data_IF_636728069728
#
_entry.id   IF_636728069728
#
_cell.length_a   1.000
_cell.length_b   1.000
_cell.length_c   1.000
_cell.angle_alpha   90.00
_cell.angle_beta   90.00
_cell.angle_gamma   90.00
#
_symmetry.space_group_name_H-M   'P 1'
#
loop_
_entity.id
_entity.type
_entity.pdbx_description
1 polymer ?
#
# COMPACT_ATOMS: atom_id res chain seq x y z
N UNK A 1 -16.34 6.87 25.02
CA UNK A 1 -15.92 6.34 25.14
C UNK A 1 -14.63 6.48 24.91
N UNK A 2 -13.21 5.78 24.83
CA UNK A 2 -11.59 5.94 24.68
C UNK A 2 -12.01 4.85 23.61
N UNK A 3 -11.64 5.84 22.37
CA UNK A 3 -10.86 5.14 21.10
C UNK A 3 -9.96 3.69 21.98
N UNK A 4 -10.36 2.91 21.24
CA UNK A 4 -9.67 1.59 21.57
C UNK A 4 -8.45 1.23 20.93
N UNK A 5 -7.18 1.54 21.47
CA UNK A 5 -6.02 1.94 20.85
C UNK A 5 -5.13 0.44 20.64
N UNK A 6 -4.57 -0.06 19.50
CA UNK A 6 -4.24 -1.36 19.42
C UNK A 6 -2.98 -1.42 20.56
N UNK A 7 -3.05 -1.47 21.59
CA UNK A 7 -1.94 -1.35 22.41
C UNK A 7 -0.73 -2.67 22.10
N UNK A 8 -0.92 -3.73 22.09
CA UNK A 8 0.22 -4.30 21.54
C UNK A 8 1.18 -3.91 20.16
N UNK A 9 0.28 -3.25 19.32
CA UNK A 9 1.04 -3.12 18.48
C UNK A 9 2.01 -1.62 18.63
N UNK A 10 0.63 -0.92 19.11
CA UNK A 10 1.73 0.69 19.74
C UNK A 10 3.04 0.55 20.77
N UNK A 11 2.95 -0.88 21.47
CA UNK A 11 4.36 -1.23 22.72
C UNK A 11 5.16 -1.84 22.04
N UNK A 12 4.71 -2.81 21.05
CA UNK A 12 5.76 -2.91 20.09
C UNK A 12 6.63 -1.69 19.29
N UNK A 13 6.28 -1.10 18.90
CA UNK A 13 6.30 -0.36 17.91
C UNK A 13 7.30 0.56 17.99
N UNK A 14 6.67 1.02 19.61
CA UNK A 14 7.38 2.30 20.28
C UNK A 14 8.86 1.74 20.91
N UNK A 15 8.48 0.24 21.19
CA UNK A 15 9.81 -0.37 21.64
C UNK A 15 11.07 -0.08 20.71
N UNK A 16 10.64 -0.70 19.32
CA UNK A 16 11.54 -0.69 18.11
C UNK A 16 12.11 0.50 17.79
N UNK A 17 11.20 1.73 17.78
CA UNK A 17 12.02 3.28 17.82
C UNK A 17 12.93 3.26 18.53
N UNK A 18 12.62 2.88 19.94
CA UNK A 18 13.39 3.25 21.15
C UNK A 18 14.75 2.37 20.81
N UNK A 19 14.45 1.12 20.60
CA UNK A 19 15.94 -0.15 20.35
C UNK A 19 16.50 0.64 19.54
N UNK A 20 15.92 1.07 17.96
CA UNK A 20 16.63 1.33 16.78
C UNK A 20 17.25 2.71 16.98
N UNK A 21 17.02 3.83 18.33
CA UNK A 21 18.41 4.46 18.65
C UNK A 21 19.34 4.32 19.56
N UNK A 22 19.16 3.34 20.31
CA UNK A 22 20.04 2.80 21.20
C UNK A 22 21.59 2.46 20.32
N UNK A 23 22.65 2.86 20.62
CA UNK A 23 23.21 2.00 19.90
C UNK A 23 24.03 0.60 19.72
N UNK A 24 23.82 0.55 21.48
CA UNK A 24 24.61 -0.94 21.56
C UNK A 24 23.11 -1.88 21.96
N UNK A 25 22.28 -1.88 20.77
CA UNK A 25 21.37 -3.15 21.23
C UNK A 25 21.73 -3.95 20.79
N UNK A 26 22.03 -5.37 21.21
CA UNK A 26 21.69 -6.25 20.42
C UNK A 26 21.14 -7.38 20.49
N UNK A 27 20.92 -7.90 19.39
CA UNK A 27 20.26 -8.73 18.14
C UNK A 27 19.31 -9.90 19.01
N UNK A 28 19.60 -10.50 20.12
CA UNK A 28 18.99 -11.04 20.94
C UNK A 28 18.19 -10.29 22.11
N UNK A 29 18.05 -9.02 22.36
CA UNK A 29 17.27 -7.97 23.10
C UNK A 29 16.53 -7.54 22.24
N UNK A 30 16.66 -7.40 20.92
CA UNK A 30 15.51 -6.82 19.74
C UNK A 30 15.13 -8.11 19.46
N UNK A 31 15.32 -9.61 19.67
CA UNK A 31 14.24 -10.80 19.02
C UNK A 31 13.38 -11.14 20.44
N UNK A 32 14.11 -10.68 21.76
CA UNK A 32 13.46 -11.06 22.98
C UNK A 32 11.77 -9.78 22.63
N UNK A 33 12.25 -8.84 22.71
CA UNK A 33 11.58 -7.57 23.54
C UNK A 33 10.55 -7.21 22.31
N UNK A 34 10.62 -7.36 20.83
CA UNK A 34 9.85 -7.54 20.31
C UNK A 34 8.98 -8.82 19.44
N UNK A 35 9.50 -9.88 20.41
CA UNK A 35 8.40 -10.98 20.73
C UNK A 35 8.42 -11.97 19.30
N UNK A 36 10.08 -11.64 18.52
CA UNK A 36 9.58 -12.04 17.37
C UNK A 36 9.75 -13.67 17.77
N UNK A 37 9.44 -14.19 16.50
CA UNK A 37 9.29 -15.48 16.63
C UNK A 37 9.71 -16.38 15.43
N UNK A 38 10.67 -16.98 15.74
CA UNK A 38 11.20 -17.89 13.79
C UNK A 38 10.19 -18.82 13.20
N UNK A 39 10.24 -18.18 12.15
CA UNK A 39 9.59 -19.08 10.87
C UNK A 39 9.41 -20.50 10.83
N UNK A 40 9.05 -20.83 11.24
CA UNK A 40 8.87 -23.12 10.87
C UNK A 40 7.49 -23.61 9.87
N UNK A 41 6.71 -22.63 10.01
CA UNK A 41 5.71 -23.42 9.10
C UNK A 41 4.64 -22.57 8.35
N UNK A 42 4.14 -23.28 6.96
CA UNK A 42 2.77 -22.22 6.54
C UNK A 42 1.82 -22.87 7.36
N UNK A 43 1.77 -23.78 7.92
CA UNK A 43 0.58 -24.61 8.55
C UNK A 43 0.11 -23.38 10.25
N UNK A 44 1.29 -22.51 10.61
CA UNK A 44 0.72 -21.90 11.84
C UNK A 44 0.22 -20.98 11.67
N UNK A 45 -0.52 -20.52 12.78
CA UNK A 45 -1.25 -19.45 12.19
C UNK A 45 -0.98 -18.17 12.44
N UNK A 46 -1.15 -16.86 11.13
CA UNK A 46 -0.65 -15.92 10.59
C UNK A 46 -1.39 -15.20 11.63
N UNK A 47 -1.24 -14.54 13.27
CA UNK A 47 -2.10 -13.81 13.72
C UNK A 47 -1.50 -12.44 13.88
N UNK A 48 -2.09 -11.51 14.51
CA UNK A 48 -2.28 -10.33 15.23
C UNK A 48 -0.39 -9.67 15.30
N UNK A 49 -0.15 -11.25 16.78
CA UNK A 49 1.11 -10.68 17.13
C UNK A 49 1.89 -11.09 16.38
N UNK A 50 1.98 -11.36 15.36
CA UNK A 50 3.22 -12.06 14.25
C UNK A 50 3.11 -11.13 13.17
N UNK A 51 2.24 -10.09 13.12
CA UNK A 51 1.76 -8.74 12.21
C UNK A 51 2.61 -8.00 12.70
N UNK A 52 2.19 -7.86 14.11
CA UNK A 52 2.85 -6.77 14.95
C UNK A 52 4.54 -7.06 15.14
N UNK A 53 4.89 -7.89 15.17
CA UNK A 53 6.28 -8.09 15.69
C UNK A 53 7.33 -7.76 14.29
N UNK A 54 6.42 -8.41 13.35
CA UNK A 54 7.16 -7.84 12.02
C UNK A 54 7.26 -7.00 11.54
N UNK A 55 6.42 -6.22 11.40
CA UNK A 55 6.17 -4.57 11.38
C UNK A 55 7.27 -3.63 12.49
N UNK A 56 7.19 -3.95 13.73
CA UNK A 56 8.26 -3.62 14.52
C UNK A 56 9.72 -3.98 14.09
N UNK A 57 10.13 -5.35 14.37
CA UNK A 57 11.54 -5.60 13.53
C UNK A 57 11.47 -4.99 12.25
N UNK A 58 10.91 -4.80 11.24
CA UNK A 58 11.26 -4.00 10.48
C UNK A 58 11.52 -2.62 10.55
N UNK A 59 11.05 -1.93 11.50
CA UNK A 59 10.88 -0.19 11.71
C UNK A 59 12.00 -0.43 12.84
N UNK A 60 12.50 -1.15 13.44
CA UNK A 60 14.01 -1.13 14.37
C UNK A 60 14.92 -1.42 13.49
N UNK A 61 14.87 -1.40 12.53
CA UNK A 61 15.74 -1.93 11.02
C UNK A 61 16.22 -0.39 10.91
N UNK A 62 14.97 0.04 10.26
CA UNK A 62 15.02 1.44 9.83
C UNK A 62 15.39 2.54 10.96
N UNK A 63 15.15 2.37 12.20
CA UNK A 63 15.48 3.54 13.22
C UNK A 63 16.92 3.26 13.40
N UNK A 64 17.06 2.04 13.33
CA UNK A 64 18.83 1.87 13.92
C UNK A 64 19.99 1.95 12.62
N UNK A 65 19.16 2.57 11.44
CA UNK A 65 20.06 2.37 10.36
C UNK A 65 20.38 1.65 9.38
N UNK A 66 20.03 0.25 9.33
CA UNK A 66 20.45 -0.80 9.45
C UNK A 66 21.06 -1.44 10.26
N UNK A 67 20.85 -1.23 11.19
CA UNK A 67 21.66 -2.47 12.42
C UNK A 67 21.08 -3.68 12.67
N UNK A 68 21.90 -4.93 12.17
CA UNK A 68 21.91 -5.89 12.01
C UNK A 68 21.00 -6.26 10.71
N UNK A 69 20.54 -5.56 9.72
CA UNK A 69 19.88 -5.76 8.29
C UNK A 69 20.89 -7.16 8.13
N UNK A 70 21.61 -7.71 7.88
CA UNK A 70 21.87 -8.84 7.35
C UNK A 70 21.73 -10.29 7.99
N UNK A 71 21.36 -9.85 9.18
CA UNK A 71 20.61 -11.04 10.23
C UNK A 71 19.38 -11.31 10.42
N UNK A 72 18.45 -10.10 10.29
CA UNK A 72 17.39 -9.35 9.96
C UNK A 72 16.61 -9.81 8.93
N UNK A 73 16.88 -8.97 7.51
CA UNK A 73 16.18 -8.97 6.34
C UNK A 73 16.27 -10.03 5.99
N UNK A 74 16.92 -11.45 5.66
CA UNK A 74 16.44 -12.59 5.39
C UNK A 74 15.29 -13.50 6.24
N UNK A 75 15.29 -13.01 7.25
CA UNK A 75 13.84 -13.48 7.78
C UNK A 75 12.28 -12.73 7.66
N UNK A 76 12.72 -11.37 7.18
CA UNK A 76 11.80 -10.17 6.71
C UNK A 76 11.02 -11.56 5.70
N UNK A 77 11.68 -11.53 4.63
CA UNK A 77 12.20 -11.76 3.45
C UNK A 77 11.39 -13.25 3.28
N UNK A 78 11.66 -14.27 3.97
CA UNK A 78 11.41 -15.82 4.02
C UNK A 78 9.50 -15.32 5.07
N UNK A 79 9.19 -14.33 5.48
CA UNK A 79 7.92 -14.45 5.77
C UNK A 79 7.27 -13.45 4.87
N UNK A 80 7.71 -12.79 4.05
CA UNK A 80 7.16 -11.73 2.88
C UNK A 80 6.67 -12.73 1.45
N UNK A 81 7.73 -14.12 1.62
CA UNK A 81 7.71 -15.08 0.41
C UNK A 81 6.31 -16.29 0.96
N UNK A 82 6.63 -15.75 2.12
CA UNK A 82 5.33 -17.09 2.37
C UNK A 82 3.57 -15.91 2.93
N UNK A 83 3.76 -14.90 2.75
CA UNK A 83 2.18 -14.89 2.70
C UNK A 83 1.09 -15.23 2.06
N UNK A 84 1.08 -15.51 0.81
CA UNK A 84 0.47 -15.98 0.02
C UNK A 84 -0.27 -17.33 0.38
N UNK A 85 0.50 -18.16 1.59
CA UNK A 85 0.07 -19.54 1.83
C UNK A 85 -0.36 -19.34 3.18
N UNK A 86 0.12 -18.33 3.58
CA UNK A 86 0.26 -18.56 5.55
C UNK A 86 -1.09 -18.65 5.68
N UNK A 87 -1.76 -19.80 7.16
CA UNK A 87 -2.60 -19.46 7.64
C UNK A 87 -3.14 -18.04 8.18
N UNK A 88 -3.53 -16.99 7.42
CA UNK A 88 -4.09 -15.63 7.99
C UNK A 88 -5.24 -16.08 9.12
N UNK A 89 -4.95 -15.18 10.49
CA UNK A 89 -6.29 -14.94 11.46
C UNK A 89 -6.48 -13.74 11.28
N UNK A 90 -7.61 -13.17 11.10
CA UNK A 90 -8.51 -12.04 10.79
C UNK A 90 -8.75 -11.71 12.72
N UNK A 91 -7.58 -12.22 13.14
CA UNK A 91 -7.41 -11.12 14.77
C UNK A 91 -6.57 -9.80 15.13
N UNK A 92 -6.76 -9.35 15.77
CA UNK A 92 -6.54 -7.98 16.13
C UNK A 92 -7.34 -6.63 16.32
N UNK A 93 -7.02 -5.95 16.49
CA UNK A 93 -7.59 -4.46 17.41
C UNK A 93 -8.92 -3.84 15.90
N UNK A 94 -10.17 -3.55 16.24
CA UNK A 94 -10.80 -3.56 15.31
C UNK A 94 -11.12 -2.12 15.41
N UNK A 95 -10.05 -1.09 14.86
CA UNK A 95 -10.32 0.26 14.82
C UNK A 95 -11.44 0.53 13.99
N UNK A 96 -12.40 0.71 14.24
CA UNK A 96 -13.63 1.40 13.77
C UNK A 96 -13.97 2.36 12.49
N UNK A 97 -12.60 2.63 12.41
CA UNK A 97 -12.48 3.31 10.93
C UNK A 97 -11.89 3.27 9.69
N UNK A 98 -11.43 1.73 10.50
CA UNK A 98 -10.26 1.24 9.10
C UNK A 98 -11.22 0.93 7.92
N UNK A 99 -11.00 1.34 6.80
CA UNK A 99 -11.38 0.84 5.29
C UNK A 99 -10.88 -0.01 4.51
N UNK A 100 -9.84 -0.72 4.95
CA UNK A 100 -9.20 -2.10 4.21
C UNK A 100 -9.13 -3.42 5.18
N UNK A 101 -9.12 -3.93 4.59
CA UNK A 101 -8.89 -5.35 5.23
C UNK A 101 -7.47 -5.33 5.86
N UNK A 102 -7.49 -6.20 6.93
CA UNK A 102 -6.03 -6.59 7.54
C UNK A 102 -5.20 -7.24 6.56
N UNK A 103 -5.29 -7.71 5.15
CA UNK A 103 -4.67 -8.29 4.29
C UNK A 103 -4.07 -7.06 3.26
N UNK A 104 -4.79 -6.48 3.46
CA UNK A 104 -4.16 -4.95 2.26
C UNK A 104 -3.40 -4.12 3.27
N UNK A 105 -3.87 -4.31 4.86
CA UNK A 105 -3.41 -3.21 5.41
C UNK A 105 -1.99 -3.47 5.79
N UNK A 106 -1.96 -4.85 6.18
CA UNK A 106 -0.06 -5.34 6.56
C UNK A 106 0.70 -5.33 5.67
N UNK A 107 0.27 -6.09 3.89
CA UNK A 107 1.17 -6.07 2.81
C UNK A 107 1.32 -4.81 2.58
N UNK A 108 0.35 -3.63 2.65
CA UNK A 108 0.79 -2.49 2.38
C UNK A 108 1.95 -1.56 3.27
N UNK A 109 1.71 -1.92 5.04
CA UNK A 109 3.00 -1.53 6.02
C UNK A 109 4.04 -1.85 5.89
N UNK A 110 4.05 -3.60 5.78
CA UNK A 110 5.53 -4.59 5.47
C UNK A 110 5.84 -4.04 4.09
N UNK A 111 5.49 -3.77 3.24
CA UNK A 111 5.97 -3.74 1.69
C UNK A 111 6.41 -2.09 1.61
N UNK A 112 5.89 -1.16 2.61
CA UNK A 112 6.42 0.29 2.89
C UNK A 112 7.97 -0.15 3.50
N UNK A 113 8.25 -0.98 4.69
CA UNK A 113 9.31 -0.68 5.11
C UNK A 113 10.52 -1.71 4.30
N UNK A 114 9.83 -2.49 3.43
CA UNK A 114 10.35 -2.81 2.94
C UNK A 114 11.17 -2.10 1.80
N UNK A 115 10.40 -1.43 0.81
CA UNK A 115 10.81 -0.36 0.23
C UNK A 115 11.89 0.53 0.72
N UNK A 116 11.56 1.38 2.01
CA UNK A 116 12.29 2.36 2.46
C UNK A 116 13.81 1.58 2.61
N UNK A 117 13.60 0.41 3.25
CA UNK A 117 15.16 -0.37 3.50
C UNK A 117 16.09 -0.40 1.89
N UNK A 118 14.92 -0.77 0.98
CA UNK A 118 15.81 -0.78 -0.41
C UNK A 118 16.60 0.85 -1.00
N UNK A 119 15.57 1.28 -0.28
CA UNK A 119 15.88 2.76 -0.87
C UNK A 119 17.29 3.30 0.29
N UNK A 120 16.86 3.27 1.45
CA UNK A 120 18.30 3.64 2.20
C UNK A 120 19.62 2.33 2.25
N UNK A 121 19.36 1.47 1.83
CA UNK A 121 20.18 0.08 2.22
C UNK A 121 20.49 -0.29 0.34
N UNK A 122 21.53 0.57 -0.49
CA UNK A 122 21.46 0.20 -2.41
C UNK A 122 22.11 -1.03 -2.37
N UNK A 123 23.19 -1.98 -1.24
CA UNK A 123 23.68 -3.38 -0.74
C UNK A 123 22.19 -4.46 -0.95
N UNK A 124 21.22 -4.21 -0.47
CA UNK A 124 20.19 -5.12 -0.46
C UNK A 124 18.55 -5.02 -1.04
N UNK A 125 18.85 -3.29 -2.40
CA UNK A 125 17.64 -3.28 -3.17
C UNK A 125 17.70 -4.28 -3.79
N UNK A 126 18.33 -4.82 -4.66
CA UNK A 126 17.89 -5.38 -5.71
C UNK A 126 17.35 -6.61 -5.20
N UNK A 127 17.95 -7.74 -3.58
CA UNK A 127 16.79 -8.39 -3.11
C UNK A 127 15.84 -8.53 -2.65
N UNK A 128 15.51 -6.76 -2.17
CA UNK A 128 14.72 -6.53 -1.92
C UNK A 128 12.70 -6.34 -3.00
N UNK A 129 14.15 -5.73 -3.74
CA UNK A 129 12.77 -5.18 -4.77
C UNK A 129 12.35 -6.56 -5.62
N UNK A 130 13.67 -7.49 -5.91
CA UNK A 130 12.71 -9.12 -6.63
C UNK A 130 12.23 -9.23 -5.92
N UNK A 131 12.18 -9.43 -4.84
CA UNK A 131 11.32 -9.71 -3.52
C UNK A 131 9.94 -10.10 -3.78
N UNK A 132 9.91 -8.24 -3.77
CA UNK A 132 8.43 -7.50 -3.72
C UNK A 132 8.01 -7.82 -5.45
N UNK A 133 8.57 -8.06 -6.11
CA UNK A 133 8.08 -8.31 -7.90
C UNK A 133 7.63 -9.99 -7.44
N UNK A 134 8.57 -10.78 -6.93
CA UNK A 134 8.02 -12.35 -7.17
C UNK A 134 7.17 -12.60 -6.34
N UNK A 135 6.72 -11.54 -5.15
CA UNK A 135 5.91 -11.79 -4.44
C UNK A 135 4.07 -11.63 -5.01
N UNK A 136 4.29 -10.57 -5.90
CA UNK A 136 3.30 -9.69 -6.39
C UNK A 136 3.07 -11.16 -7.81
N UNK A 137 4.51 -11.21 -8.33
CA UNK A 137 3.43 -11.94 -9.59
C UNK A 137 3.14 -13.33 -9.00
N UNK A 138 3.59 -14.12 -8.32
CA UNK A 138 3.10 -14.98 -7.33
C UNK A 138 1.52 -15.45 -7.17
N UNK A 139 1.29 -14.03 -6.21
CA UNK A 139 -0.39 -13.75 -5.73
C UNK A 139 -1.09 -13.63 -6.72
N UNK A 140 -0.88 -12.75 -8.04
CA UNK A 140 -1.59 -12.64 -9.15
C UNK A 140 -1.33 -14.19 -10.05
N UNK A 141 -0.31 -14.92 -9.99
CA UNK A 141 -0.41 -16.36 -10.50
C UNK A 141 -1.66 -16.86 -9.47
N UNK A 142 -1.65 -16.91 -8.39
CA UNK A 142 -2.64 -17.71 -7.72
C UNK A 142 -4.15 -17.46 -7.78
N UNK A 143 -4.02 -16.00 -7.92
CA UNK A 143 -5.54 -15.59 -7.97
C UNK A 143 -5.81 -16.08 -9.65
N UNK A 144 -5.49 -15.87 -10.48
CA UNK A 144 -5.86 -16.24 -12.57
C UNK A 144 -5.95 -17.98 -12.14
N UNK A 145 -4.96 -18.67 -11.80
CA UNK A 145 -5.51 -20.05 -11.23
C UNK A 145 -6.59 -20.45 -10.70
N UNK A 146 -7.24 -19.71 -10.13
CA UNK A 146 -8.41 -19.56 -9.02
C UNK A 146 -9.57 -19.04 -10.00
N UNK A 147 -9.36 -18.11 -10.65
CA UNK A 147 -10.50 -17.45 -11.25
C UNK A 147 -10.33 -18.33 -12.48
N UNK A 148 -9.72 -19.31 -12.90
CA UNK A 148 -9.74 -20.33 -14.18
C UNK A 148 -9.97 -20.97 -13.94
N UNK A 149 -10.54 -21.67 -12.27
CA UNK A 149 -10.98 -23.19 -11.99
C UNK A 149 -12.48 -23.29 -12.42
N UNK A 150 -12.46 -24.33 -13.09
CA UNK A 150 -13.83 -24.58 -13.50
C UNK A 150 -14.75 -25.54 -12.32
N UNK A 151 -14.25 -26.03 -11.09
CA UNK A 151 -14.39 -26.26 -10.16
C UNK A 151 -14.32 -25.26 -9.14
N UNK A 152 -15.37 -24.46 -8.53
CA UNK A 152 -15.07 -23.54 -7.80
C UNK A 152 -15.49 -24.47 -6.05
N UNK A 153 -13.80 -24.55 -5.68
CA UNK A 153 -13.94 -25.10 -4.66
C UNK A 153 -14.76 -24.30 -2.90
N UNK A 154 -14.89 -24.89 -2.42
CA UNK A 154 -15.39 -24.67 -1.35
C UNK A 154 -14.11 -23.30 -0.32
N UNK A 155 -14.69 -21.99 -0.27
CA UNK A 155 -13.74 -21.05 0.14
C UNK A 155 -13.02 -20.43 -0.63
N UNK A 156 -12.81 -20.95 -2.07
CA UNK A 156 -12.00 -20.31 -3.18
C UNK A 156 -12.39 -18.86 -3.60
N UNK A 157 -13.57 -18.59 -3.37
CA UNK A 157 -13.74 -16.82 -3.46
C UNK A 157 -13.42 -16.34 -2.00
N UNK A 158 -13.23 -16.79 -1.04
CA UNK A 158 -12.76 -16.10 0.12
C UNK A 158 -11.00 -16.13 -0.02
N UNK A 159 -11.43 -17.30 -0.31
CA UNK A 159 -8.92 -17.03 -0.45
C UNK A 159 -8.50 -16.00 -1.74
N UNK A 160 -9.10 -16.11 -2.67
CA UNK A 160 -9.18 -15.28 -3.90
C UNK A 160 -9.14 -13.77 -3.60
N UNK A 161 -10.73 -13.28 -2.53
CA UNK A 161 -10.48 -11.77 -2.22
C UNK A 161 -9.31 -11.65 -1.29
N UNK A 162 -9.19 -12.53 -0.45
CA UNK A 162 -7.56 -12.19 0.59
C UNK A 162 -6.59 -12.04 0.10
N UNK A 163 -6.10 -12.79 -1.40
CA UNK A 163 -5.12 -12.84 -2.09
C UNK A 163 -5.04 -11.15 -2.95
N UNK A 164 -6.21 -10.60 -3.45
CA UNK A 164 -5.87 -9.53 -4.14
C UNK A 164 -6.45 -8.03 -3.19
N UNK A 165 -7.11 -8.55 -1.96
CA UNK A 165 -6.07 -7.92 -0.93
C UNK A 165 -5.08 -7.35 -0.79
N UNK A 166 -3.84 -8.58 -0.69
CA UNK A 166 -2.63 -8.81 -0.15
C UNK A 166 -2.42 -7.83 -1.55
N UNK A 167 -2.36 -8.00 -3.02
CA UNK A 167 -2.06 -7.56 -4.38
C UNK A 167 -2.63 -5.82 -4.10
N UNK A 168 -3.86 -5.15 -3.57
CA UNK A 168 -4.03 -3.59 -3.43
C UNK A 168 -3.37 -3.57 -2.60
N UNK A 169 -2.68 -4.42 -1.31
CA UNK A 169 -1.85 -3.61 -0.38
C UNK A 169 -0.02 -3.50 -0.94
N UNK A 170 0.49 -4.19 -1.96
CA UNK A 170 1.55 -4.02 -2.45
C UNK A 170 1.47 -2.81 -3.25
N UNK A 171 1.06 -3.21 -4.38
CA UNK A 171 0.88 -1.78 -5.65
C UNK A 171 0.76 -0.58 -4.94
N UNK A 172 -0.12 -0.13 -4.32
CA UNK A 172 -0.06 1.14 -3.20
C UNK A 172 0.91 1.57 -2.27
N UNK A 173 1.93 0.52 -2.27
CA UNK A 173 3.00 0.92 -1.31
C UNK A 173 4.39 0.67 -2.44
N UNK A 174 4.40 -0.08 -3.30
CA UNK A 174 5.19 0.00 -4.02
C UNK A 174 6.29 0.66 -4.45
N UNK A 175 7.68 1.02 -4.14
CA UNK A 175 8.77 1.63 -4.63
C UNK A 175 8.75 3.19 -3.82
N UNK A 176 7.57 3.15 -2.59
CA UNK A 176 7.74 4.82 -1.80
C UNK A 176 8.46 4.39 -0.63
N UNK A 177 9.14 5.05 -0.57
CA UNK A 177 10.23 5.65 0.54
C UNK A 177 10.47 7.09 1.08
N UNK A 178 10.47 7.30 2.23
CA UNK A 178 10.99 8.84 3.12
C UNK A 178 12.27 9.07 1.95
N UNK A 179 12.18 10.46 2.32
CA UNK A 179 13.94 11.31 1.61
C UNK A 179 14.98 11.90 2.78
N UNK A 180 13.83 11.62 4.34
CA UNK A 180 14.42 11.99 5.36
C UNK A 180 14.69 10.62 6.09
N UNK A 181 15.76 9.74 6.38
CA UNK A 181 16.25 8.96 7.19
C UNK A 181 16.07 8.87 8.94
N UNK A 182 15.78 9.88 9.09
CA UNK A 182 15.10 10.65 10.40
C UNK A 182 13.72 10.04 10.54
N UNK A 183 13.22 10.67 9.81
CA UNK A 183 12.07 10.24 9.59
C UNK A 183 10.59 9.01 8.85
N UNK A 184 11.24 7.94 9.16
CA UNK A 184 11.22 6.37 8.54
C UNK A 184 9.39 6.80 8.16
N UNK A 185 9.34 6.40 6.65
CA UNK A 185 7.41 6.61 6.57
C UNK A 185 6.04 5.34 6.39
N UNK A 186 6.88 4.24 7.42
CA UNK A 186 6.03 4.21 8.15
C UNK A 186 5.79 4.72 9.50
N UNK A 187 6.16 5.58 10.00
CA UNK A 187 5.13 6.07 10.64
C UNK A 187 4.83 7.25 10.71
N UNK A 188 4.86 7.69 9.63
CA UNK A 188 3.96 8.62 8.45
C UNK A 188 2.40 8.06 8.75
N UNK A 189 2.94 6.56 8.21
CA UNK A 189 1.70 6.02 8.18
C UNK A 189 0.66 5.50 9.22
N UNK A 190 1.47 5.54 10.29
CA UNK A 190 0.62 5.67 11.66
C UNK A 190 0.28 6.59 12.49
N UNK A 191 0.38 8.01 11.98
CA UNK A 191 0.73 9.39 12.72
C UNK A 191 -0.44 9.14 13.97
N UNK A 192 0.08 8.71 15.13
CA UNK A 192 -0.47 8.20 15.99
C UNK A 192 -0.66 9.45 17.29
N UNK A 193 -1.86 9.72 16.87
CA UNK A 193 -2.29 10.80 18.45
C UNK A 193 -1.95 11.89 19.21
N UNK A 194 -0.52 11.91 18.48
CA UNK A 194 0.56 12.92 19.55
C UNK A 194 0.62 14.11 18.47
N UNK A 195 0.07 14.88 18.04
CA UNK A 195 0.69 16.35 17.70
C UNK A 195 2.02 16.73 18.31
N UNK A 196 3.04 16.84 18.08
CA UNK A 196 4.36 16.74 18.77
C UNK A 196 4.19 18.55 18.56
N UNK A 197 4.46 19.15 19.42
CA UNK A 197 4.24 20.72 19.43
C UNK A 197 4.82 22.07 18.34
N UNK A 198 5.83 21.08 17.36
CA UNK A 198 5.92 21.56 16.13
C UNK A 198 5.07 21.90 15.00
N UNK A 199 3.88 21.60 14.85
CA UNK A 199 2.76 21.46 13.83
C UNK A 199 2.38 23.36 14.10
N UNK A 200 2.43 24.20 15.12
CA UNK A 200 1.86 25.42 14.94
C UNK A 200 2.66 26.24 14.09
N UNK A 201 4.03 26.24 14.25
CA UNK A 201 4.85 27.14 13.25
C UNK A 201 4.51 26.35 12.24
N UNK A 202 3.84 25.27 11.12
CA UNK A 202 4.23 25.53 9.69
C UNK A 202 2.28 26.20 9.83
N UNK A 203 1.66 25.98 10.69
CA UNK A 203 -0.05 26.50 9.96
C UNK A 203 0.03 27.66 10.14
N UNK A 204 1.01 28.46 10.83
CA UNK A 204 1.05 29.71 11.15
C UNK A 204 1.91 30.51 10.11
N UNK A 205 2.91 30.02 9.52
CA UNK A 205 3.52 30.05 7.81
C UNK A 205 2.26 30.05 6.88
N UNK A 206 2.00 29.26 6.55
CA UNK A 206 0.68 28.71 5.87
C UNK A 206 -0.42 30.23 6.09
N UNK A 207 -0.88 30.55 7.33
CA UNK A 207 -1.69 31.66 7.43
C UNK A 207 -1.61 32.76 6.92
N UNK A 208 0.01 32.98 7.16
CA UNK A 208 0.82 34.54 6.67
C UNK A 208 0.66 34.39 5.52
N UNK A 209 1.29 33.28 4.48
CA UNK A 209 0.71 32.86 3.37
C UNK A 209 -0.35 33.30 2.50
N UNK A 210 -1.43 33.03 3.04
CA UNK A 210 -2.98 33.52 2.91
C UNK A 210 -2.97 35.03 2.73
N UNK A 211 -2.51 35.80 3.88
CA UNK A 211 -2.46 37.16 4.05
C UNK A 211 -2.09 37.99 2.75
N UNK A 212 -1.28 37.67 2.63
CA UNK A 212 -0.08 38.37 1.30
C UNK A 212 -1.15 38.23 -0.45
N UNK A 213 -2.31 38.04 -0.17
CA UNK A 213 -2.64 37.43 -1.47
C UNK A 213 -3.91 37.81 -2.34
N UNK A 214 -4.46 38.88 -1.48
CA UNK A 214 -5.79 39.93 -2.18
C UNK A 214 -5.85 41.36 -2.25
N UNK A 215 -5.03 41.86 -3.58
CA UNK A 215 -5.56 42.61 -3.81
C UNK A 215 -6.10 42.58 -5.42
N UNK A 216 -7.60 42.66 -5.32
CA UNK A 216 -7.78 42.79 -7.51
C UNK A 216 -7.83 41.83 -8.31
N UNK A 217 -9.14 41.18 -8.59
CA UNK A 217 -9.72 40.95 -10.14
C UNK A 217 -9.90 38.69 -9.94
N UNK A 218 -11.08 39.02 -9.43
CA UNK A 218 -12.40 38.62 -10.45
C UNK A 218 -12.38 37.11 -11.44
N UNK A 219 -13.50 36.27 -10.69
CA UNK A 219 -14.53 35.71 -11.24
C UNK A 219 -13.96 34.37 -11.97
N UNK A 220 -15.04 33.23 -11.26
CA UNK A 220 -15.44 32.54 -12.47
C UNK A 220 -14.20 31.12 -12.61
N UNK A 221 -13.93 30.01 -11.20
CA UNK A 221 -14.20 28.73 -11.07
C UNK A 221 -14.43 28.40 -9.76
N UNK A 222 -15.86 27.43 -9.86
CA UNK A 222 -16.31 27.27 -9.05
C UNK A 222 -15.09 26.14 -8.07
N UNK A 223 -14.94 25.68 -6.91
CA UNK A 223 -13.16 25.04 -6.33
C UNK A 223 -14.07 23.69 -6.44
N UNK A 224 -13.46 22.87 -7.08
CA UNK A 224 -14.12 21.31 -6.83
C UNK A 224 -13.88 21.19 -5.55
N UNK A 225 -14.76 21.02 -4.60
CA UNK A 225 -14.83 20.21 -3.41
C UNK A 225 -13.67 19.50 -2.82
N UNK A 226 -12.72 20.20 -2.30
CA UNK A 226 -11.18 20.10 -1.59
C UNK A 226 -11.92 18.75 -0.52
N UNK A 227 -11.41 17.72 -0.98
CA UNK A 227 -12.22 16.06 0.19
C UNK A 227 -10.90 16.94 1.56
N UNK A 228 -12.32 16.98 2.85
CA UNK A 228 -11.69 17.93 3.73
C UNK A 228 -10.86 16.25 4.65
N UNK A 229 -9.55 16.85 4.16
CA UNK A 229 -8.48 15.97 4.62
C UNK A 229 -9.14 15.55 6.27
N UNK A 230 -9.06 14.45 6.72
CA UNK A 230 -9.26 13.97 8.18
C UNK A 230 -7.78 13.87 9.08
N UNK A 231 -7.27 14.70 9.58
CA UNK A 231 -6.11 14.87 10.22
C UNK A 231 -5.41 13.53 10.92
N UNK A 232 -6.34 13.18 11.17
CA UNK A 232 -5.81 11.87 12.03
C UNK A 232 -6.23 10.08 11.55
N UNK A 233 -6.28 10.41 9.91
CA UNK A 233 -6.62 8.60 9.29
C UNK A 233 -5.22 8.44 8.98
N UNK A 234 -5.10 7.04 9.38
CA UNK A 234 -4.35 6.21 9.05
C UNK A 234 -4.28 6.33 7.25
N UNK A 235 -2.70 6.48 7.29
CA UNK A 235 -2.58 6.34 5.40
C UNK A 235 -3.09 5.09 4.82
N UNK A 236 -3.23 4.08 4.78
CA UNK A 236 -3.75 3.16 4.61
C UNK A 236 -5.31 3.02 3.84
N UNK A 237 -5.85 3.40 5.27
CA UNK A 237 -7.65 3.47 5.21
C UNK A 237 -7.47 4.62 4.00
N UNK A 238 -7.34 5.54 3.29
CA UNK A 238 -7.39 6.40 2.17
C UNK A 238 -8.00 6.01 1.07
N UNK A 239 -8.90 6.42 0.33
CA UNK A 239 -9.25 5.29 -0.56
C UNK A 239 -8.73 5.79 -1.62
N UNK A 240 -8.04 4.98 -2.65
CA UNK A 240 -7.31 5.11 -3.48
C UNK A 240 -5.61 5.41 -3.91
N UNK A 241 -4.90 6.44 -4.10
CA UNK A 241 -3.71 6.42 -3.74
C UNK A 241 -3.34 7.88 -3.27
N UNK A 242 -4.31 8.33 -2.43
CA UNK A 242 -4.43 9.61 -1.51
C UNK A 242 -3.46 9.65 -0.93
N UNK A 243 -1.91 9.19 -0.81
CA UNK A 243 -1.00 9.52 -0.44
C UNK A 243 -0.09 10.60 -1.38
N UNK A 244 -0.88 11.95 -0.65
CA UNK A 244 0.01 13.21 -1.02
C UNK A 244 1.23 13.28 -1.41
N UNK A 245 1.35 13.35 -3.07
CA UNK A 245 2.70 13.94 -3.90
C UNK A 245 3.14 14.87 -3.12
N UNK A 246 3.94 14.18 -2.16
CA UNK A 246 4.61 14.75 -0.90
C UNK A 246 6.35 14.58 -2.16
N UNK A 247 6.99 16.33 -1.89
CA UNK A 247 7.84 16.10 -2.77
C UNK A 247 8.79 15.58 -1.88
N UNK A 248 8.94 15.03 -0.78
CA UNK A 248 9.83 14.16 0.37
C UNK A 248 9.73 13.09 -0.26
N UNK A 249 9.29 12.32 -1.18
CA UNK A 249 8.99 10.89 -1.77
C UNK A 249 10.10 11.02 -3.01
N UNK A 250 10.44 9.56 -3.25
CA UNK A 250 11.05 8.90 -4.01
C UNK A 250 11.12 7.64 -4.76
N UNK A 251 10.21 7.56 -5.63
CA UNK A 251 10.14 6.06 -6.64
C UNK A 251 11.35 6.14 -7.44
N UNK A 252 12.55 5.85 -6.93
CA UNK A 252 13.71 5.11 -8.04
C UNK A 252 13.56 3.82 -8.10
N UNK A 253 12.80 3.63 -9.55
CA UNK A 253 12.77 2.04 -10.04
C UNK A 253 13.69 1.88 -11.06
N UNK A 254 14.13 0.87 -11.31
CA UNK A 254 15.06 0.78 -12.70
C UNK A 254 14.00 0.15 -13.39
N UNK A 255 14.32 -0.11 -15.07
CA UNK A 255 13.64 -0.27 -16.14
C UNK A 255 13.22 -1.70 -15.69
N UNK A 256 14.61 -2.47 -15.89
CA UNK A 256 14.03 -3.68 -15.93
C UNK A 256 12.75 -4.45 -14.57
N UNK A 257 12.99 -3.70 -13.47
CA UNK A 257 12.42 -3.60 -12.63
C UNK A 257 10.58 -3.21 -12.49
N UNK A 258 10.69 -2.03 -13.68
CA UNK A 258 9.24 -1.24 -14.00
C UNK A 258 8.61 -2.51 -14.98
N UNK A 259 9.59 -3.22 -15.90
CA UNK A 259 8.74 -4.40 -17.20
C UNK A 259 8.55 -5.24 -16.40
N UNK A 260 9.45 -6.07 -15.41
CA UNK A 260 8.65 -7.05 -14.42
C UNK A 260 7.48 -6.74 -13.78
N UNK A 261 7.54 -5.59 -13.55
CA UNK A 261 6.11 -4.84 -12.85
C UNK A 261 4.91 -5.19 -13.77
N UNK A 262 5.40 -5.25 -15.16
CA UNK A 262 4.03 -4.34 -15.73
C UNK A 262 3.39 -6.22 -16.18
N UNK A 263 3.93 -6.86 -16.52
CA UNK A 263 3.28 -8.61 -16.86
C UNK A 263 2.18 -8.91 -15.58
N UNK A 264 2.49 -9.16 -14.79
CA UNK A 264 1.39 -9.29 -13.55
C UNK A 264 0.30 -8.14 -13.59
N UNK A 265 0.50 -6.73 -14.03
CA UNK A 265 -0.76 -5.90 -13.81
C UNK A 265 -1.64 -6.30 -15.01
N UNK A 266 -1.03 -6.43 -16.43
CA UNK A 266 -1.90 -6.73 -17.60
C UNK A 266 -2.80 -7.79 -17.42
N UNK A 267 -1.95 -9.13 -16.93
CA UNK A 267 -2.89 -10.32 -16.95
C UNK A 267 -4.31 -9.54 -15.47
N UNK A 268 -3.62 -8.74 -14.47
CA UNK A 268 -4.60 -8.99 -13.67
C UNK A 268 -5.63 -7.94 -13.70
N UNK A 269 -5.70 -7.33 -14.80
CA UNK A 269 -6.87 -6.67 -15.31
C UNK A 269 -7.38 -6.72 -16.54
N UNK A 270 -7.39 -8.10 -17.05
CA UNK A 270 -8.24 -8.81 -18.28
C UNK A 270 -9.68 -8.63 -17.75
N UNK A 271 -10.78 -8.42 -18.45
CA UNK A 271 -11.84 -7.98 -18.24
C UNK A 271 -12.75 -9.51 -17.35
N UNK A 272 -12.22 -10.56 -17.85
CA UNK A 272 -12.84 -11.73 -17.61
C UNK A 272 -12.48 -11.92 -15.68
N UNK A 273 -11.05 -11.52 -15.64
CA UNK A 273 -10.24 -11.67 -14.12
C UNK A 273 -11.26 -10.75 -13.00
N UNK A 274 -11.23 -9.39 -13.68
CA UNK A 274 -12.25 -8.84 -13.39
C UNK A 274 -13.39 -8.44 -12.99
N UNK A 275 -14.55 -9.13 -13.84
CA UNK A 275 -15.60 -10.11 -13.69
C UNK A 275 -15.85 -11.00 -12.40
N UNK A 276 -14.69 -11.43 -12.73
CA UNK A 276 -14.67 -12.99 -11.40
C UNK A 276 -14.17 -12.82 -9.97
N UNK A 277 -13.56 -11.22 -10.11
CA UNK A 277 -13.48 -10.79 -8.97
C UNK A 277 -14.08 -10.08 -8.44
N UNK A 278 -15.04 -9.21 -9.22
CA UNK A 278 -16.25 -8.81 -8.45
C UNK A 278 -17.76 -9.87 -7.95
N UNK A 279 -17.58 -10.64 -8.63
CA UNK A 279 -18.62 -12.12 -8.32
C UNK A 279 -18.51 -12.16 -6.96
N UNK A 280 -16.82 -12.90 -7.10
CA UNK A 280 -16.06 -12.88 -5.67
C UNK A 280 -16.63 -12.50 -4.63
N UNK A 281 -16.47 -10.87 -4.57
CA UNK A 281 -16.38 -9.84 -4.02
C UNK A 281 -18.07 -9.82 -3.65
N UNK A 282 -18.72 -9.92 -4.40
CA UNK A 282 -20.59 -10.31 -3.37
C UNK A 282 -20.61 -11.16 -2.62
N UNK A 283 -20.16 -12.36 -3.53
CA UNK A 283 -20.31 -13.80 -2.58
C UNK A 283 -19.74 -13.15 -0.77
N UNK A 284 -18.44 -13.03 -0.91
CA UNK A 284 -17.70 -12.61 0.31
C UNK A 284 -18.13 -11.56 0.93
N UNK A 285 -19.04 -10.38 0.73
CA UNK A 285 -19.95 -9.76 1.51
C UNK A 285 -21.17 -10.05 1.78
N UNK A 286 -21.84 -10.91 1.14
CA UNK A 286 -22.92 -11.65 1.88
C UNK A 286 -22.97 -12.65 2.35
N UNK A 287 -21.75 -13.37 2.27
CA UNK A 287 -21.26 -14.38 3.20
C UNK A 287 -20.65 -13.81 4.44
N UNK A 288 -20.44 -12.45 5.12
CA UNK A 288 -19.19 -11.99 5.75
C UNK A 288 -18.33 -12.76 6.35
N UNK A 289 -17.86 -13.33 5.48
CA UNK A 289 -16.57 -14.24 5.63
C UNK A 289 -15.52 -13.80 5.61
N UNK A 290 -14.91 -12.33 5.11
CA UNK A 290 -13.53 -11.53 5.38
C UNK A 290 -14.25 -10.35 6.61
N UNK A 291 -13.61 -10.36 7.49
CA UNK A 291 -14.08 -9.21 7.93
C UNK A 291 -13.17 -7.83 7.51
N UNK A 292 -13.84 -6.30 7.58
CA UNK A 292 -13.89 -5.15 6.90
C UNK A 292 -13.33 -5.69 5.59
N UNK A 293 -14.46 -6.43 4.91
CA UNK A 293 -14.42 -5.96 3.42
C UNK A 293 -15.16 -5.09 2.93
N UNK A 294 -14.78 -3.85 2.30
CA UNK A 294 -15.68 -2.80 1.94
C UNK A 294 -15.58 -2.33 0.83
N UNK A 295 -15.02 -3.54 -0.56
CA UNK A 295 -14.80 -3.59 -1.79
C UNK A 295 -16.25 -3.99 -2.10
N UNK A 296 -17.11 -3.18 -3.07
CA UNK A 296 -18.28 -3.83 -3.75
C UNK A 296 -18.09 -4.15 -5.12
N UNK A 297 -16.91 -3.49 -5.47
CA UNK A 297 -16.50 -4.26 -6.90
C UNK A 297 -14.70 -3.80 -6.61
N UNK A 298 -14.41 -5.15 -7.23
CA UNK A 298 -13.50 -4.89 -7.06
C UNK A 298 -12.35 -4.68 -8.64
N UNK A 299 -13.26 -4.11 -8.98
CA UNK A 299 -12.87 -4.22 -10.69
C UNK A 299 -12.32 -2.65 -10.54
N UNK A 300 -13.12 -2.06 -10.19
CA UNK A 300 -12.61 -0.37 -10.20
C UNK A 300 -11.82 -0.04 -9.04
N UNK A 301 -11.36 -0.93 -7.77
CA UNK A 301 -10.38 -0.66 -7.08
C UNK A 301 -8.81 -1.12 -7.66
N UNK A 302 -8.99 -2.54 -8.60
CA UNK A 302 -7.57 -2.76 -8.71
C UNK A 302 -7.47 -2.24 -10.03
N UNK A 303 -8.19 -1.73 -10.72
CA UNK A 303 -7.89 -1.42 -11.82
C UNK A 303 -7.39 0.28 -11.70
N UNK A 304 -8.01 1.13 -10.65
CA UNK A 304 -7.19 1.95 -9.96
C UNK A 304 -5.67 2.22 -9.17
N UNK A 305 -5.93 1.10 -8.31
CA UNK A 305 -4.20 1.19 -8.23
C UNK A 305 -3.22 0.44 -8.90
N UNK A 306 -3.60 -0.28 -10.13
CA UNK A 306 -2.77 -0.47 -11.19
C UNK A 306 -2.01 0.85 -11.75
N UNK A 307 -2.97 0.79 -12.51
CA UNK A 307 -2.89 2.73 -13.30
C UNK A 307 -2.01 3.55 -12.21
N UNK A 308 -1.95 3.78 -11.55
CA UNK A 308 -1.56 4.59 -10.25
C UNK A 308 0.09 4.23 -10.36
N UNK A 309 0.13 2.68 -9.30
CA UNK A 309 1.52 2.12 -9.45
C UNK A 309 2.42 2.50 -11.01
N UNK A 310 1.63 2.05 -12.23
CA UNK A 310 2.07 2.11 -13.43
C UNK A 310 2.50 3.43 -13.92
N UNK A 311 1.86 5.01 -13.39
CA UNK A 311 2.06 6.45 -13.38
C UNK A 311 3.13 6.24 -12.32
N UNK A 312 3.14 6.07 -11.17
CA UNK A 312 4.60 6.65 -10.13
C UNK A 312 5.58 5.77 -10.72
N UNK A 313 5.69 4.43 -11.48
CA UNK A 313 7.19 4.09 -12.06
C UNK A 313 7.49 4.82 -13.06
N UNK A 314 6.78 5.46 -13.97
CA UNK A 314 6.93 6.27 -14.98
C UNK A 314 7.30 7.31 -15.05
N UNK A 315 7.03 8.31 -13.63
CA UNK A 315 7.59 9.44 -13.17
C UNK A 315 8.89 9.26 -12.79
N UNK A 316 9.74 9.66 -13.74
CA UNK A 316 11.01 10.03 -13.32
C UNK A 316 11.38 11.50 -12.47
N UNK A 317 11.72 10.73 -11.44
CA UNK A 317 12.70 11.86 -10.39
C UNK A 317 12.98 13.32 -10.96
N UNK A 318 13.93 13.45 -11.91
CA UNK A 318 14.57 14.76 -13.05
C UNK A 318 13.11 15.53 -13.92
N UNK A 319 12.15 14.47 -14.08
CA UNK A 319 11.28 14.78 -15.10
C UNK A 319 11.53 14.40 -16.93
N UNK A 320 12.94 14.16 -16.80
CA UNK A 320 13.53 13.84 -17.79
C UNK A 320 13.25 12.35 -18.02
N UNK A 321 12.97 11.36 -19.29
CA UNK A 321 12.44 10.07 -19.31
C UNK A 321 13.88 9.61 -20.16
N UNK A 322 14.59 8.96 -19.70
CA UNK A 322 16.00 7.80 -20.81
C UNK A 322 15.36 7.53 -21.99
N UNK A 323 16.06 7.89 -22.68
CA UNK A 323 15.93 7.39 -24.21
C UNK A 323 15.29 5.94 -24.38
N UNK A 324 16.25 5.03 -23.39
CA UNK A 324 16.03 3.55 -23.00
C UNK A 324 14.51 3.30 -23.16
N UNK A 325 13.61 4.17 -22.02
CA UNK A 325 12.70 3.37 -21.76
C UNK A 325 11.04 4.49 -22.15
N UNK A 326 11.72 5.14 -23.44
CA UNK A 326 10.55 5.52 -24.36
C UNK A 326 9.80 4.91 -24.66
N UNK A 327 10.12 3.36 -25.25
CA UNK A 327 8.98 2.37 -26.16
C UNK A 327 8.40 1.69 -24.76
N UNK A 328 8.80 1.35 -23.62
CA UNK A 328 7.57 1.46 -22.70
C UNK A 328 7.21 1.86 -22.10
N UNK A 329 7.29 3.57 -21.71
CA UNK A 329 6.28 4.60 -21.39
C UNK A 329 5.54 4.59 -22.23
N UNK A 330 5.19 4.48 -24.30
CA UNK A 330 4.81 4.66 -25.19
C UNK A 330 3.63 3.12 -25.04
N UNK A 331 3.86 1.94 -24.51
CA UNK A 331 3.17 0.90 -24.15
C UNK A 331 2.25 1.04 -22.95
N UNK A 332 2.94 1.36 -21.98
CA UNK A 332 2.13 1.74 -20.72
C UNK A 332 0.67 3.19 -21.24
N UNK A 333 1.42 3.48 -21.76
CA UNK A 333 0.29 4.86 -21.59
C UNK A 333 -1.03 4.62 -22.88
N UNK A 334 -0.59 3.50 -24.32
CA UNK A 334 -1.30 2.86 -24.90
C UNK A 334 -2.28 2.16 -24.15
N UNK A 335 -1.87 1.48 -23.39
CA UNK A 335 -2.35 0.22 -22.20
C UNK A 335 -3.52 1.07 -21.18
N UNK A 336 -2.66 1.73 -20.40
CA UNK A 336 -3.54 2.42 -20.07
C UNK A 336 -4.88 3.74 -20.34
N UNK A 337 -4.78 4.17 -21.35
CA UNK A 337 -5.83 4.76 -21.99
C UNK A 337 -6.82 4.07 -22.60
N UNK A 338 -6.53 2.67 -22.98
CA UNK A 338 -7.38 1.66 -23.49
C UNK A 338 -8.26 1.36 -22.59
N UNK A 339 -7.69 0.92 -21.30
CA UNK A 339 -8.29 0.26 -20.01
C UNK A 339 -9.17 1.56 -19.50
N UNK A 340 -8.64 2.80 -19.57
CA UNK A 340 -9.82 3.52 -19.01
C UNK A 340 -11.06 3.90 -20.48
N UNK A 341 -10.77 3.60 -21.41
CA UNK A 341 -11.69 3.88 -22.27
C UNK A 341 -12.90 2.63 -22.34
N UNK A 342 -12.36 1.71 -21.65
CA UNK A 342 -12.70 0.48 -21.39
C UNK A 342 -14.01 0.41 -20.48
N UNK A 343 -13.49 0.95 -19.13
CA UNK A 343 -14.27 1.64 -17.74
C UNK A 343 -15.14 2.58 -18.41
N UNK A 344 -14.86 3.63 -19.10
CA UNK A 344 -16.08 4.30 -19.39
C UNK A 344 -17.14 4.64 -20.35
N UNK A 345 -17.01 2.96 -21.34
CA UNK A 345 -17.88 2.56 -21.94
C UNK A 345 -18.76 1.44 -21.03
N UNK A 346 -18.49 0.80 -19.71
CA UNK A 346 -19.31 0.02 -19.31
C UNK A 346 -19.94 0.59 -18.37
N UNK A 347 -18.88 1.85 -17.99
CA UNK A 347 -19.81 2.88 -17.33
C UNK A 347 -21.16 3.97 -17.83
N UNK A 348 -21.27 3.63 -18.89
CA UNK A 348 -22.30 4.55 -19.79
C UNK A 348 -23.35 3.63 -20.04
N UNK A 349 -23.23 2.35 -20.05
CA UNK A 349 -24.64 1.21 -19.49
C UNK A 349 -25.38 1.48 -17.94
N UNK A 350 -24.84 2.03 -17.06
CA UNK A 350 -25.01 1.74 -15.73
C UNK A 350 -25.36 3.01 -15.13
N UNK A 351 -25.47 4.38 -16.02
CA UNK A 351 -25.69 5.98 -15.42
C UNK A 351 -26.62 6.24 -14.10
N UNK A 352 -27.42 5.61 -14.22
CA UNK A 352 -28.87 5.64 -12.90
C UNK A 352 -28.17 4.89 -12.00
N UNK A 353 -27.18 4.13 -11.46
CA UNK A 353 -27.31 3.64 -10.14
C UNK A 353 -25.61 4.27 -9.56
N UNK A 354 -24.84 4.47 -10.72
CA UNK A 354 -23.69 5.26 -10.47
C UNK A 354 -22.89 6.52 -9.13
N UNK A 355 -24.29 7.09 -9.66
CA UNK A 355 -24.45 9.18 -9.02
C UNK A 355 -24.77 8.94 -7.88
N UNK A 356 -24.99 8.17 -7.17
CA UNK A 356 -24.90 8.18 -5.59
C UNK A 356 -23.20 7.40 -4.68
N UNK A 357 -22.40 7.24 -5.27
CA UNK A 357 -20.92 6.58 -4.56
C UNK A 357 -19.88 7.23 -4.97
N UNK A 358 -19.64 8.06 -6.22
CA UNK A 358 -17.82 8.04 -5.81
C UNK A 358 -17.98 9.11 -7.22
N UNK A 359 -17.25 10.28 -6.42
CA UNK A 359 -17.09 11.44 -7.18
C UNK A 359 -16.17 11.47 -8.45
N UNK A 360 -16.63 12.20 -9.44
CA UNK A 360 -15.42 12.04 -10.63
C UNK A 360 -14.33 12.99 -10.67
N UNK A 361 -13.11 12.65 -10.38
CA UNK A 361 -11.95 12.88 -10.40
C UNK A 361 -11.09 12.45 -11.86
N UNK A 362 -11.32 11.93 -12.13
CA UNK A 362 -10.24 10.59 -13.19
C UNK A 362 -9.76 11.38 -14.43
N UNK A 363 -10.81 12.00 -15.19
CA UNK A 363 -10.13 12.94 -16.03
C UNK A 363 -9.42 14.03 -16.14
N UNK A 364 -8.88 14.74 -14.83
CA UNK A 364 -8.16 16.05 -15.00
C UNK A 364 -6.51 15.50 -14.81
N UNK A 365 -6.50 14.10 -14.60
CA UNK A 365 -5.03 13.87 -14.81
C UNK A 365 -4.05 13.46 -15.96
N UNK A 366 -4.66 13.19 -16.62
CA UNK A 366 -4.09 12.84 -17.57
C UNK A 366 -3.85 13.92 -19.45
N UNK A 367 -4.46 14.91 -19.03
CA UNK A 367 -4.29 16.54 -20.20
C UNK A 367 -2.86 17.23 -20.08
#
# INVERSE_FOLDING_TARGET
MRENEDFLFQSLFNTAKALGRLDTAKLSEVKSLLQYEKFVSNEQPFGHKHRCSLLSLGTFVLYSRGRHIDRILPWLLQYYAALPRMKWSDNGFLNKRDRVTIFEQFAFCFNTILSELAAQHPEHRETIVVAQLDLLACVVDEILNNVESKRGAPGEAVSTVKKICLVLGLLRSFGRSSRDPSKPLISEIFRMGHATESDGDELQKLIDGFRQATEDDVENQKPAQKTMERPNEPIYNRHGTSFPENPERCSTIELKHAEALFDPIQRLVRPAVLTRLDEYAVEVQEGNTVKRFPYRWLSEVVTLCCLTVLRDVLQPPSGQLPAASRQFHKEIHVFAVELLSRNDRAGATSEEEKRRTIGVGILALYR
#
